data_IF_637486314356
#
_entry.id   IF_637486314356
#
_cell.length_a   1.000
_cell.length_b   1.000
_cell.length_c   1.000
_cell.angle_alpha   90.00
_cell.angle_beta   90.00
_cell.angle_gamma   90.00
#
_symmetry.space_group_name_H-M   'P 1'
#
loop_
_entity.id
_entity.type
_entity.pdbx_description
1 polymer ?
#
# COMPACT_ATOMS: atom_id res chain seq x y z
N UNK A 1 -27.17 9.74 -21.79
CA UNK A 1 -26.28 10.35 -21.06
C UNK A 1 -26.16 9.73 -19.84
N UNK A 2 -25.03 8.92 -19.69
CA UNK A 2 -24.33 8.57 -18.35
C UNK A 2 -23.68 9.21 -17.32
N UNK A 3 -24.54 9.29 -16.09
CA UNK A 3 -24.20 9.87 -15.26
C UNK A 3 -22.59 10.07 -14.54
N UNK A 4 -21.75 10.93 -14.85
CA UNK A 4 -20.31 10.76 -14.45
C UNK A 4 -20.27 11.12 -13.03
N UNK A 5 -20.07 9.67 -12.26
CA UNK A 5 -20.37 9.53 -10.61
C UNK A 5 -18.76 10.37 -10.48
N UNK A 6 -19.02 11.51 -9.95
CA UNK A 6 -18.52 12.77 -9.06
C UNK A 6 -17.61 11.63 -8.35
N UNK A 7 -15.87 11.03 -8.52
CA UNK A 7 -14.97 10.76 -7.47
C UNK A 7 -14.68 12.07 -6.37
N UNK A 8 -15.43 11.83 -5.46
CA UNK A 8 -16.21 12.85 -4.38
C UNK A 8 -15.88 12.02 -2.68
N UNK A 9 -15.24 10.91 -3.01
CA UNK A 9 -15.12 9.55 -2.00
C UNK A 9 -13.43 10.29 -1.54
N UNK A 10 -13.28 11.55 -0.67
CA UNK A 10 -11.47 11.22 -0.07
C UNK A 10 -11.89 9.95 0.23
N UNK A 11 -10.47 9.02 0.57
CA UNK A 11 -9.77 7.86 0.98
C UNK A 11 -10.17 8.61 2.13
N UNK A 12 -11.42 7.95 2.71
CA UNK A 12 -11.75 7.83 3.97
C UNK A 12 -11.07 6.67 4.39
N UNK A 13 -9.69 6.57 4.59
CA UNK A 13 -9.28 5.80 5.43
C UNK A 13 -9.79 5.18 6.71
N UNK A 14 -10.46 3.49 6.39
CA UNK A 14 -10.41 3.53 8.06
C UNK A 14 -9.98 3.37 8.75
N UNK A 15 -9.68 4.28 10.08
CA UNK A 15 -8.78 4.48 10.99
C UNK A 15 -8.81 3.45 12.01
N UNK A 16 -9.05 1.95 11.56
CA UNK A 16 -8.98 0.79 11.84
C UNK A 16 -7.54 0.31 12.21
N UNK A 17 -6.50 1.08 11.95
CA UNK A 17 -5.45 0.32 12.07
C UNK A 17 -4.38 1.64 12.09
N UNK A 18 -3.54 1.38 12.85
CA UNK A 18 -2.17 3.11 13.33
C UNK A 18 -1.52 2.71 12.13
N UNK A 19 -1.29 2.57 11.43
CA UNK A 19 -0.78 2.58 10.10
C UNK A 19 0.11 4.54 9.55
N UNK A 20 -0.65 5.41 10.33
CA UNK A 20 -0.09 6.12 10.33
C UNK A 20 1.46 6.92 10.84
N UNK A 21 1.83 6.15 11.73
CA UNK A 21 3.20 6.25 12.48
C UNK A 21 4.28 5.79 11.25
N UNK A 22 3.73 4.60 10.21
CA UNK A 22 4.78 4.13 9.59
C UNK A 22 4.96 4.80 8.29
N UNK A 23 4.59 5.70 8.11
CA UNK A 23 4.19 6.83 6.57
C UNK A 23 5.60 8.52 7.53
N UNK A 24 5.13 8.07 8.22
CA UNK A 24 6.94 9.36 8.71
C UNK A 24 8.16 8.97 8.47
N UNK A 25 8.25 7.17 8.45
CA UNK A 25 9.76 6.96 8.24
C UNK A 25 10.37 7.04 7.31
N UNK A 26 11.20 8.21 7.07
CA UNK A 26 12.34 8.92 6.05
C UNK A 26 13.14 7.89 5.04
N UNK A 27 13.29 6.77 6.28
CA UNK A 27 14.74 5.90 5.61
C UNK A 27 13.69 4.86 5.44
N UNK A 28 14.05 3.96 4.37
CA UNK A 28 13.58 3.13 3.02
C UNK A 28 13.66 1.39 4.35
N UNK A 29 14.91 1.12 4.48
CA UNK A 29 15.35 0.32 5.43
C UNK A 29 15.10 -0.26 6.68
N UNK A 30 14.69 1.22 7.25
CA UNK A 30 13.52 1.07 8.65
C UNK A 30 11.98 0.86 7.98
N UNK A 31 12.11 1.67 7.29
CA UNK A 31 10.65 1.30 6.89
C UNK A 31 10.13 0.18 6.25
N UNK A 32 11.02 -0.27 5.76
CA UNK A 32 10.88 -1.99 5.53
C UNK A 32 10.40 -2.88 6.57
N UNK A 33 11.55 -2.95 7.61
CA UNK A 33 11.69 -3.58 8.75
C UNK A 33 10.37 -3.74 9.68
N UNK A 34 10.03 -2.11 10.02
CA UNK A 34 8.68 -1.89 10.12
C UNK A 34 7.72 -2.74 9.82
N UNK A 35 7.37 -2.50 8.48
CA UNK A 35 6.41 -3.24 7.82
C UNK A 35 6.21 -4.50 7.77
N UNK A 36 7.19 -5.11 7.78
CA UNK A 36 7.43 -6.75 8.10
C UNK A 36 6.74 -7.38 9.14
N UNK A 37 7.28 -7.02 10.36
CA UNK A 37 6.53 -6.72 11.35
C UNK A 37 4.76 -6.32 11.73
N UNK A 38 4.52 -5.38 11.11
CA UNK A 38 3.26 -4.66 10.91
C UNK A 38 1.96 -6.25 9.69
N UNK A 39 3.42 -6.80 8.46
CA UNK A 39 2.70 -7.56 8.24
C UNK A 39 3.07 -9.10 8.47
N UNK A 40 3.55 -9.24 9.38
CA UNK A 40 3.34 -10.80 10.32
C UNK A 40 2.13 -11.23 10.73
N UNK A 41 0.80 -10.41 11.17
CA UNK A 41 -0.71 -10.89 11.51
C UNK A 41 -1.26 -10.32 10.29
N UNK A 42 -0.87 -9.55 9.28
CA UNK A 42 -1.91 -8.83 8.22
C UNK A 42 -1.12 -9.59 6.62
N UNK A 43 -2.44 -9.36 6.19
CA UNK A 43 -2.00 -9.33 4.15
C UNK A 43 -2.09 -8.50 3.66
N UNK A 44 -2.64 -6.67 3.87
CA UNK A 44 -2.40 -5.75 3.39
C UNK A 44 -2.40 -4.24 4.13
N UNK A 45 -2.27 -3.09 4.14
CA UNK A 45 -2.14 -2.42 4.93
C UNK A 45 -3.17 -1.76 5.82
N UNK A 46 -4.06 -1.87 4.97
CA UNK A 46 -5.69 -1.60 5.43
C UNK A 46 -6.78 -2.81 4.49
N UNK A 47 -7.86 -2.81 5.20
CA UNK A 47 -8.82 -4.12 4.54
C UNK A 47 -8.05 -5.07 4.55
N UNK A 48 -8.77 -5.76 3.58
CA UNK A 48 -8.92 -7.40 3.33
C UNK A 48 -8.78 -7.29 1.68
N UNK A 49 -8.11 -6.04 1.55
CA UNK A 49 -7.56 -6.18 -0.45
C UNK A 49 -6.48 -4.88 -0.55
N UNK A 50 -6.02 -4.70 -1.95
CA UNK A 50 -5.34 -3.50 -2.25
C UNK A 50 -5.54 -2.61 -2.00
N UNK A 51 -4.91 -1.55 -1.57
CA UNK A 51 -5.51 -0.16 -1.10
C UNK A 51 -4.78 0.81 -1.93
N UNK A 52 -5.43 2.41 -1.67
CA UNK A 52 -4.56 3.21 -2.31
C UNK A 52 -3.00 3.58 -1.48
N UNK A 53 -3.04 3.13 -0.04
CA UNK A 53 -1.66 3.41 1.06
C UNK A 53 -1.20 2.24 0.86
N UNK A 54 -1.16 1.07 -0.31
CA UNK A 54 -0.37 0.25 -0.43
C UNK A 54 0.55 0.53 -1.52
N UNK A 55 -0.06 1.02 -2.75
CA UNK A 55 0.37 1.88 -3.51
C UNK A 55 1.47 2.48 -3.46
N UNK A 56 0.79 3.87 -2.48
CA UNK A 56 1.85 5.03 -1.68
C UNK A 56 2.69 4.48 -0.94
N UNK A 57 3.27 3.16 -0.38
CA UNK A 57 3.85 2.56 0.18
C UNK A 57 5.10 1.92 -0.78
N UNK A 58 4.24 1.28 -1.64
CA UNK A 58 5.30 0.92 -2.25
C UNK A 58 6.39 2.18 -3.43
N UNK A 59 5.54 2.82 -3.34
CA UNK A 59 6.27 4.19 -4.27
C UNK A 59 7.52 4.96 -2.88
N UNK A 60 7.44 5.25 -1.77
CA UNK A 60 8.17 5.54 -0.58
C UNK A 60 9.33 4.14 -0.62
N UNK A 61 9.02 3.52 -0.48
CA UNK A 61 10.09 2.17 -0.60
C UNK A 61 11.12 2.09 -1.71
N UNK A 62 10.88 2.33 -3.29
CA UNK A 62 11.38 2.30 -4.21
C UNK A 62 11.82 1.51 -4.51
N UNK A 63 12.76 0.76 -3.82
CA UNK A 63 13.02 -0.81 -4.13
C UNK A 63 12.13 -2.50 -3.24
N UNK A 64 12.22 -3.47 -3.88
CA UNK A 64 11.52 -4.71 -3.33
C UNK A 64 12.61 -4.38 -1.81
N UNK A 65 11.84 -4.82 -0.88
CA UNK A 65 12.04 -4.91 0.69
C UNK A 65 13.31 -6.25 0.66
N UNK A 66 14.59 -6.45 1.46
CA UNK A 66 15.04 -7.57 1.34
C UNK A 66 14.73 -9.09 1.68
N UNK A 67 15.07 -10.47 1.05
CA UNK A 67 14.70 -11.45 1.55
C UNK A 67 14.80 -12.06 2.91
N UNK A 68 15.61 -11.27 3.81
CA UNK A 68 15.16 -11.94 4.99
C UNK A 68 13.89 -11.19 5.90
N UNK A 69 13.11 -10.07 4.77
CA UNK A 69 11.92 -9.44 5.43
C UNK A 69 10.67 -10.25 4.94
N UNK A 70 10.54 -11.57 5.38
CA UNK A 70 9.37 -12.40 4.33
C UNK A 70 8.27 -11.82 4.60
N UNK A 71 7.50 -10.96 5.39
CA UNK A 71 6.25 -10.79 5.43
C UNK A 71 6.36 -9.44 3.94
N UNK A 72 7.23 -8.59 4.48
CA UNK A 72 7.42 -7.44 3.83
C UNK A 72 7.49 -7.76 2.28
N UNK A 73 8.30 -8.80 1.77
CA UNK A 73 8.61 -8.79 0.57
C UNK A 73 7.11 -9.79 -0.09
N UNK A 74 6.93 -10.44 0.57
CA UNK A 74 5.66 -11.68 -0.06
C UNK A 74 4.26 -10.36 -0.40
N UNK A 75 4.20 -8.98 0.29
CA UNK A 75 3.15 -8.28 0.15
C UNK A 75 3.65 -7.58 -0.78
N UNK A 76 4.89 -6.87 -0.86
CA UNK A 76 5.39 -6.12 -2.45
C UNK A 76 5.57 -6.92 -3.52
N UNK A 77 5.49 -8.28 -3.57
CA UNK A 77 5.49 -8.97 -4.73
C UNK A 77 3.86 -8.95 -4.88
N UNK A 78 2.71 -9.36 -4.37
CA UNK A 78 1.53 -9.31 -4.23
C UNK A 78 1.05 -8.07 -4.92
N UNK A 79 1.86 -6.85 -4.32
CA UNK A 79 1.28 -5.59 -5.37
C UNK A 79 1.37 -5.00 -6.47
N UNK A 80 2.75 -5.39 -6.75
CA UNK A 80 3.53 -5.14 -8.03
C UNK A 80 2.86 -6.25 -9.08
N UNK A 81 2.99 -7.28 -8.46
CA UNK A 81 2.33 -8.57 -9.76
C UNK A 81 1.07 -8.05 -10.34
N UNK A 82 0.44 -7.17 -8.94
CA UNK A 82 -1.13 -6.82 -9.64
C UNK A 82 -1.20 -5.68 -10.70
N UNK A 83 -0.18 -4.85 -9.77
CA UNK A 83 -0.14 -4.25 -10.81
C UNK A 83 0.50 -4.49 -12.28
N UNK A 84 1.47 -4.88 -12.26
CA UNK A 84 1.82 -5.66 -14.10
C UNK A 84 0.46 -6.12 -14.45
N UNK A 85 -0.92 -6.37 -14.54
CA UNK A 85 -1.37 -6.89 -14.86
C UNK A 85 -3.13 -6.30 -15.15
N UNK A 86 -3.12 -5.44 -14.35
CA UNK A 86 -4.44 -4.46 -14.69
C UNK A 86 -3.98 -2.83 -14.87
N UNK A 87 -4.03 -2.30 -15.73
CA UNK A 87 -4.37 -0.52 -16.08
C UNK A 87 -5.55 0.34 -15.31
N UNK A 88 -5.64 -0.22 -14.52
CA UNK A 88 -6.40 0.40 -13.65
C UNK A 88 -6.47 0.91 -12.47
N UNK A 89 -5.57 0.50 -11.67
CA UNK A 89 -5.39 1.39 -10.36
C UNK A 89 -4.42 2.80 -10.80
N UNK A 90 -4.02 3.20 -11.41
CA UNK A 90 -3.44 4.87 -11.53
C UNK A 90 -5.02 5.74 -11.32
N UNK A 91 -6.01 4.88 -11.28
CA UNK A 91 -6.89 5.67 -11.24
C UNK A 91 -7.59 6.27 -9.62
N UNK A 92 -6.77 6.31 -8.18
CA UNK A 92 -6.94 6.61 -7.28
C UNK A 92 -6.25 7.48 -6.95
N UNK A 93 -5.18 8.15 -7.40
CA UNK A 93 -4.75 9.42 -6.70
C UNK A 93 -5.14 10.45 -8.13
N UNK A 94 -5.63 10.46 -8.48
CA UNK A 94 -5.75 12.14 -9.35
C UNK A 94 -6.90 12.98 -8.60
N UNK A 95 -5.89 13.54 -7.58
CA UNK A 95 -6.73 14.63 -6.95
C UNK A 95 -5.27 15.53 -7.33
#
# INVERSE_FOLDING_TARGET
>A
MSPSVPCSVPCSVPTAFPFGPLLQITDAAELSEALDRYLETRSYLSGFAPTCIDHKTIKLLRTPPPPRLKHALRWYRHITARAVSYSQLIRCCSC
#
